data_IF_361082249332
#
_entry.id   IF_361082249332
#
_cell.length_a   1.000
_cell.length_b   1.000
_cell.length_c   1.000
_cell.angle_alpha   90.00
_cell.angle_beta   90.00
_cell.angle_gamma   90.00
#
_symmetry.space_group_name_H-M   'P 1'
#
loop_
_entity.id
_entity.type
_entity.pdbx_description
1 polymer ?
#
# COMPACT_ATOMS: atom_id res chain seq x y z
N UNK A 1 19.52 -31.74 -29.00
CA UNK A 1 19.56 -30.16 -28.90
C UNK A 1 18.22 -29.61 -28.81
N UNK A 2 17.75 -29.58 -27.38
CA UNK A 2 16.19 -28.94 -27.83
C UNK A 2 16.82 -27.07 -26.81
N UNK A 3 16.73 -26.28 -27.43
CA UNK A 3 16.77 -24.75 -27.61
C UNK A 3 15.95 -24.62 -26.50
N UNK A 4 15.98 -24.39 -24.77
CA UNK A 4 14.97 -24.32 -23.91
C UNK A 4 14.58 -22.45 -24.60
N UNK A 5 13.83 -22.35 -25.14
CA UNK A 5 13.01 -20.53 -24.97
C UNK A 5 12.51 -20.48 -23.65
N UNK A 6 13.27 -19.64 -22.96
CA UNK A 6 12.88 -19.14 -21.76
C UNK A 6 11.83 -17.76 -22.26
N UNK A 7 10.50 -18.25 -22.17
CA UNK A 7 9.34 -17.18 -22.24
C UNK A 7 9.56 -16.08 -21.25
N UNK A 8 10.43 -15.16 -21.51
CA UNK A 8 10.25 -13.87 -20.19
C UNK A 8 9.04 -12.97 -20.03
N UNK A 9 8.46 -13.39 -18.85
CA UNK A 9 7.19 -12.51 -19.04
C UNK A 9 7.05 -11.40 -18.63
N UNK A 10 6.78 -10.32 -20.18
CA UNK A 10 6.97 -9.09 -19.98
C UNK A 10 6.13 -8.45 -18.50
N UNK A 11 7.16 -8.12 -17.69
CA UNK A 11 6.62 -7.28 -16.72
C UNK A 11 6.03 -6.16 -16.67
N UNK A 12 4.86 -6.18 -16.16
CA UNK A 12 3.73 -4.91 -16.40
C UNK A 12 4.87 -3.89 -16.13
N UNK A 13 4.83 -2.60 -17.12
CA UNK A 13 5.61 -1.64 -16.80
C UNK A 13 4.98 -0.49 -15.97
N UNK A 14 5.48 -0.33 -14.75
CA UNK A 14 4.67 0.68 -13.84
C UNK A 14 4.28 1.88 -14.77
N UNK A 15 3.05 2.13 -15.23
CA UNK A 15 2.69 3.40 -15.67
C UNK A 15 3.07 4.27 -14.47
N UNK A 16 3.85 5.39 -15.23
CA UNK A 16 4.90 6.74 -14.72
C UNK A 16 3.50 7.04 -14.19
N UNK A 17 3.91 7.48 -12.50
CA UNK A 17 2.77 8.30 -11.86
C UNK A 17 2.66 9.70 -12.50
N UNK A 18 1.41 10.30 -12.96
CA UNK A 18 0.65 11.14 -13.53
C UNK A 18 0.89 12.17 -12.79
N UNK A 19 1.72 13.63 -12.80
CA UNK A 19 1.83 14.75 -11.79
C UNK A 19 -0.06 15.58 -12.64
N UNK A 20 -0.54 15.37 -12.48
CA UNK A 20 -1.80 15.72 -12.85
C UNK A 20 -2.34 16.13 -11.18
N UNK A 21 -3.10 17.43 -11.26
CA UNK A 21 -3.38 17.85 -10.09
C UNK A 21 -4.75 16.62 -9.43
N UNK A 22 -5.16 15.88 -10.31
CA UNK A 22 -6.35 14.79 -10.31
C UNK A 22 -5.81 14.28 -9.61
N UNK A 23 -4.61 13.22 -10.14
CA UNK A 23 -3.68 12.09 -9.59
C UNK A 23 -3.18 12.40 -7.73
N UNK A 24 -2.63 13.43 -7.80
CA UNK A 24 -2.05 14.10 -6.80
C UNK A 24 -2.64 14.11 -5.97
N UNK A 25 -4.37 14.88 -6.03
CA UNK A 25 -5.17 14.86 -5.20
C UNK A 25 -5.84 13.31 -4.80
N UNK A 26 -6.11 12.52 -5.90
CA UNK A 26 -6.70 11.30 -5.71
C UNK A 26 -5.55 9.94 -4.47
N UNK A 27 -4.28 10.34 -4.90
CA UNK A 27 -3.07 9.46 -4.65
C UNK A 27 -2.76 9.96 -2.82
N UNK A 28 -3.30 11.32 -2.99
CA UNK A 28 -3.03 11.96 -1.32
C UNK A 28 -4.23 11.46 -0.29
N UNK A 29 -5.44 11.44 -0.87
CA UNK A 29 -6.33 10.89 0.04
C UNK A 29 -7.38 9.41 -0.55
N UNK A 30 -5.91 8.65 -1.18
CA UNK A 30 -6.40 7.42 -1.10
C UNK A 30 -8.04 7.33 -2.31
N UNK A 31 -8.10 7.95 -2.78
CA UNK A 31 -9.59 7.98 -3.74
C UNK A 31 -9.22 6.87 -4.35
N UNK A 32 -10.21 6.49 -5.64
CA UNK A 32 -10.35 5.52 -7.02
C UNK A 32 -10.87 6.67 -7.80
N UNK A 33 -10.55 6.33 -8.89
CA UNK A 33 -11.32 7.53 -9.85
C UNK A 33 -12.46 7.60 -10.17
N UNK A 34 -13.25 6.72 -9.49
CA UNK A 34 -15.03 6.39 -9.37
C UNK A 34 -15.21 7.74 -8.61
N UNK A 35 -14.49 7.25 -7.36
CA UNK A 35 -14.91 8.48 -6.38
C UNK A 35 -14.48 9.73 -6.29
N UNK A 36 -13.70 10.44 -6.89
CA UNK A 36 -12.90 11.42 -7.33
C UNK A 36 -14.26 12.12 -8.50
N UNK A 37 -14.49 10.89 -9.78
CA UNK A 37 -15.41 11.47 -10.68
C UNK A 37 -16.77 11.81 -10.05
N UNK A 38 -17.48 11.25 -9.04
CA UNK A 38 -18.60 11.39 -8.08
C UNK A 38 -18.46 12.79 -7.73
N UNK A 39 -17.01 13.00 -7.25
CA UNK A 39 -16.76 14.22 -6.36
C UNK A 39 -17.03 15.30 -7.69
N UNK A 40 -16.23 15.09 -8.79
CA UNK A 40 -16.32 16.35 -9.96
C UNK A 40 -17.98 16.70 -10.42
N UNK A 41 -18.58 15.41 -10.67
CA UNK A 41 -19.87 15.05 -11.45
C UNK A 41 -19.51 14.81 -12.92
N UNK A 42 -18.40 13.80 -13.12
CA UNK A 42 -18.17 13.46 -14.13
C UNK A 42 -18.15 11.56 -14.60
N UNK A 43 -17.62 10.95 -15.36
CA UNK A 43 -17.58 10.20 -15.30
C UNK A 43 -15.90 9.41 -15.08
N UNK A 44 -16.02 8.43 -14.82
CA UNK A 44 -14.29 7.90 -14.14
C UNK A 44 -13.11 7.93 -15.35
N UNK A 45 -14.14 7.63 -16.80
CA UNK A 45 -13.19 7.58 -18.04
C UNK A 45 -12.66 9.01 -18.24
N UNK A 46 -13.98 10.29 -17.52
CA UNK A 46 -13.34 11.81 -18.32
C UNK A 46 -12.05 11.74 -17.35
N UNK A 47 -12.19 11.18 -15.79
CA UNK A 47 -10.74 11.40 -15.01
C UNK A 47 -9.66 10.92 -15.57
N UNK A 48 -10.00 9.58 -15.72
CA UNK A 48 -8.28 8.70 -16.55
C UNK A 48 -7.93 9.69 -18.05
N UNK A 49 -8.99 10.53 -18.36
CA UNK A 49 -8.38 11.52 -19.59
C UNK A 49 -7.77 12.49 -19.04
N UNK A 50 -8.10 13.18 -18.04
CA UNK A 50 -7.70 14.29 -17.00
C UNK A 50 -6.11 13.74 -16.64
N UNK A 51 -5.71 12.57 -15.85
CA UNK A 51 -5.10 12.16 -15.36
C UNK A 51 -4.17 12.24 -16.44
N UNK A 52 -4.51 11.78 -17.61
CA UNK A 52 -3.17 11.09 -18.59
C UNK A 52 -2.75 12.66 -19.50
N UNK A 53 -3.41 13.88 -18.69
CA UNK A 53 -3.57 14.62 -19.92
C UNK A 53 -3.75 14.93 -21.13
N UNK A 54 -5.07 13.57 -21.67
CA UNK A 54 -5.28 13.69 -22.99
C UNK A 54 -6.98 14.66 -23.18
N UNK A 55 -7.36 15.09 -21.92
CA UNK A 55 -7.93 16.24 -21.58
C UNK A 55 -7.64 17.45 -20.68
N UNK A 56 -8.08 18.68 -21.04
CA UNK A 56 -8.02 19.89 -19.96
C UNK A 56 -9.13 19.71 -19.30
N UNK A 57 -8.21 20.16 -17.92
CA UNK A 57 -9.13 20.54 -17.04
C UNK A 57 -10.38 21.71 -17.06
N UNK A 58 -11.72 21.80 -17.52
CA UNK A 58 -12.37 22.78 -17.44
C UNK A 58 -12.20 23.65 -16.29
N UNK A 59 -12.57 24.86 -16.53
CA UNK A 59 -12.87 25.98 -15.25
C UNK A 59 -13.84 25.45 -13.96
N UNK A 60 -15.36 24.90 -14.69
CA UNK A 60 -15.76 24.37 -13.74
C UNK A 60 -15.19 23.37 -13.05
N UNK A 61 -14.68 22.07 -13.23
CA UNK A 61 -13.81 21.48 -12.76
C UNK A 61 -12.78 21.46 -11.74
N UNK A 62 -12.16 22.66 -12.81
CA UNK A 62 -11.13 23.11 -11.94
C UNK A 62 -11.62 23.76 -10.18
N UNK A 63 -12.12 24.59 -10.68
CA UNK A 63 -13.47 24.93 -9.36
C UNK A 63 -13.12 24.27 -8.25
N UNK A 64 -14.04 23.32 -8.53
CA UNK A 64 -14.38 21.84 -7.82
C UNK A 64 -13.55 21.05 -7.71
N UNK A 65 -12.22 21.02 -8.42
CA UNK A 65 -11.14 20.55 -7.79
C UNK A 65 -10.44 21.26 -6.27
N UNK A 66 -10.74 22.64 -6.92
CA UNK A 66 -9.59 23.20 -5.78
C UNK A 66 -9.68 23.52 -4.75
N UNK A 67 -10.91 23.05 -3.16
CA UNK A 67 -10.22 22.51 -1.97
C UNK A 67 -9.94 21.47 -1.81
N UNK A 68 -10.04 20.49 -2.90
CA UNK A 68 -8.80 19.18 -2.34
C UNK A 68 -7.70 19.30 -3.12
N UNK A 69 -7.17 20.31 -3.90
CA UNK A 69 -5.39 20.72 -4.07
C UNK A 69 -5.25 21.14 -3.18
N UNK A 70 -5.99 22.50 -2.62
CA UNK A 70 -5.40 22.91 -1.10
C UNK A 70 -4.83 22.27 -0.25
N UNK A 71 -5.45 21.21 0.58
CA UNK A 71 -5.09 19.98 0.70
C UNK A 71 -3.91 19.24 0.92
N UNK A 72 -3.91 19.26 -0.23
CA UNK A 72 -2.02 18.69 -0.95
C UNK A 72 -1.47 18.95 0.39
N UNK A 73 -0.47 18.43 0.57
CA UNK A 73 0.63 18.42 0.98
C UNK A 73 1.57 19.61 1.04
N UNK A 74 2.47 20.18 1.60
CA UNK A 74 2.91 21.65 1.09
C UNK A 74 4.16 20.90 0.20
N UNK A 75 5.10 20.12 0.12
CA UNK A 75 5.56 19.32 -0.76
C UNK A 75 4.70 18.93 -2.68
N UNK A 76 3.42 19.31 -2.58
CA UNK A 76 2.99 18.66 -3.37
C UNK A 76 2.03 20.50 -4.08
N UNK A 77 2.52 21.52 -3.76
CA UNK A 77 2.12 22.85 -3.55
C UNK A 77 0.23 23.22 -2.80
N UNK A 78 0.02 22.41 -1.94
CA UNK A 78 -1.39 22.79 -1.07
C UNK A 78 -0.40 23.71 0.52
N UNK A 79 -1.28 23.26 1.32
CA UNK A 79 -1.28 24.29 2.69
C UNK A 79 -2.07 22.62 3.35
N UNK A 80 -2.49 21.40 2.88
CA UNK A 80 -2.57 20.67 4.21
C UNK A 80 -1.34 19.69 5.39
N UNK A 81 -1.88 18.96 5.63
CA UNK A 81 -1.42 18.36 7.10
C UNK A 81 -0.57 17.02 6.17
N UNK A 82 0.91 17.20 6.13
CA UNK A 82 1.33 15.59 5.80
C UNK A 82 0.50 14.27 6.14
N UNK A 83 0.36 13.41 5.34
CA UNK A 83 0.09 12.24 5.81
C UNK A 83 0.91 11.40 6.93
N UNK A 84 0.25 10.39 7.61
CA UNK A 84 0.77 9.95 8.26
C UNK A 84 2.04 9.09 7.93
N UNK A 85 3.13 8.78 8.11
CA UNK A 85 3.91 7.86 7.78
C UNK A 85 3.91 6.14 7.79
N UNK A 86 4.07 5.71 6.63
CA UNK A 86 3.74 4.25 6.58
C UNK A 86 4.15 3.65 7.70
N UNK A 87 3.17 2.27 8.64
CA UNK A 87 4.45 1.93 9.56
C UNK A 87 5.41 1.86 9.29
N UNK A 88 6.71 1.09 10.06
CA UNK A 88 8.14 1.03 9.70
C UNK A 88 7.40 -0.77 9.38
N UNK A 89 8.38 -1.19 8.18
CA UNK A 89 8.49 -2.37 8.16
C UNK A 89 9.07 -3.39 8.88
N UNK A 90 8.54 -4.76 9.26
CA UNK A 90 9.23 -5.42 10.82
C UNK A 90 10.05 -5.63 10.37
N UNK A 91 11.09 -5.58 11.53
CA UNK A 91 12.29 -6.04 11.40
C UNK A 91 12.40 -7.00 11.62
N UNK A 92 12.75 -7.60 10.73
CA UNK A 92 12.79 -9.37 10.91
C UNK A 92 14.28 -9.72 10.45
N UNK A 93 15.25 -9.09 11.21
CA UNK A 93 16.27 -9.44 10.91
C UNK A 93 16.52 -11.05 11.35
N UNK A 94 17.03 -12.10 11.00
CA UNK A 94 17.08 -13.34 11.20
C UNK A 94 18.50 -13.25 12.11
N UNK A 95 18.49 -13.68 13.42
CA UNK A 95 19.31 -14.37 14.17
C UNK A 95 20.39 -15.12 13.53
N UNK A 96 21.53 -14.69 13.40
CA UNK A 96 23.16 -15.88 13.06
C UNK A 96 22.69 -17.44 14.14
N UNK A 97 22.40 -18.17 12.54
CA UNK A 97 22.44 -19.45 13.29
C UNK A 97 23.17 -19.82 14.61
N UNK A 98 23.16 -19.95 15.89
CA UNK A 98 23.83 -21.32 16.73
C UNK A 98 24.70 -22.23 16.66
N UNK A 99 25.95 -22.23 16.52
CA UNK A 99 27.07 -23.78 16.09
C UNK A 99 25.61 -25.03 16.51
N UNK A 100 25.96 -25.51 15.77
CA UNK A 100 25.50 -26.93 15.99
C UNK A 100 26.32 -27.47 16.53
N UNK A 101 26.13 -28.93 16.83
CA UNK A 101 27.49 -29.91 17.14
C UNK A 101 27.36 -30.94 16.09
N UNK A 102 28.55 -31.22 16.09
CA UNK A 102 29.21 -32.40 14.85
C UNK A 102 28.20 -33.02 15.25
N UNK A 103 27.26 -33.74 13.76
CA UNK A 103 26.72 -34.61 13.51
C UNK A 103 27.17 -35.84 12.91
N UNK A 104 26.41 -37.05 13.01
CA UNK A 104 26.54 -38.12 11.83
C UNK A 104 26.38 -37.41 10.31
N UNK A 105 27.00 -37.77 9.18
CA UNK A 105 26.49 -37.67 8.02
C UNK A 105 25.16 -38.21 8.00
N UNK A 106 24.68 -36.48 7.61
CA UNK A 106 23.20 -36.40 7.08
C UNK A 106 22.60 -36.82 5.41
N UNK A 107 21.73 -37.64 5.22
CA UNK A 107 21.35 -37.02 3.89
C UNK A 107 21.16 -36.01 3.10
N UNK A 108 21.89 -35.58 2.34
CA UNK A 108 21.31 -34.39 1.55
C UNK A 108 19.90 -34.24 0.71
N UNK A 109 19.97 -34.95 -0.15
CA UNK A 109 18.28 -35.42 -0.65
C UNK A 109 17.27 -34.54 0.29
N UNK A 110 16.76 -35.49 1.33
CA UNK A 110 15.84 -34.81 2.36
C UNK A 110 15.75 -33.71 2.88
N UNK A 111 16.63 -33.05 3.26
CA UNK A 111 17.17 -31.82 3.34
C UNK A 111 16.89 -30.37 2.62
N UNK A 112 17.96 -31.02 1.31
CA UNK A 112 17.67 -30.20 -0.03
C UNK A 112 16.41 -29.70 0.44
N UNK A 113 15.18 -31.05 -0.19
CA UNK A 113 13.70 -31.32 -0.38
C UNK A 113 13.07 -29.96 0.49
N UNK A 114 13.27 -30.44 1.57
CA UNK A 114 12.38 -29.43 3.11
C UNK A 114 13.11 -28.26 2.93
N UNK A 115 13.98 -27.77 2.55
CA UNK A 115 14.69 -26.39 2.49
C UNK A 115 14.02 -25.72 1.20
N UNK A 116 13.72 -26.32 0.69
CA UNK A 116 12.91 -25.83 -0.72
C UNK A 116 11.55 -25.12 -0.08
N UNK A 117 11.07 -26.56 0.34
CA UNK A 117 9.30 -25.85 1.14
C UNK A 117 9.65 -25.35 2.05
N UNK A 118 10.64 -25.06 2.97
CA UNK A 118 10.77 -24.08 3.71
C UNK A 118 11.18 -22.70 3.35
N UNK A 119 11.51 -22.41 2.29
CA UNK A 119 11.96 -21.13 1.54
C UNK A 119 10.30 -20.95 0.72
N UNK A 120 9.44 -21.51 0.16
CA UNK A 120 8.34 -21.31 -0.68
C UNK A 120 7.48 -20.96 0.49
N UNK A 121 7.38 -21.57 1.74
CA UNK A 121 6.21 -20.96 2.96
C UNK A 121 6.83 -19.55 3.44
N UNK A 122 8.02 -18.91 3.36
CA UNK A 122 8.72 -18.22 3.70
C UNK A 122 8.08 -17.02 3.19
N UNK A 123 8.53 -17.42 1.50
CA UNK A 123 8.18 -16.48 0.78
C UNK A 123 6.74 -16.14 0.87
N UNK A 124 5.61 -17.15 1.16
CA UNK A 124 4.77 -17.15 1.12
C UNK A 124 3.75 -16.04 2.30
N UNK A 125 4.77 -16.33 3.56
CA UNK A 125 4.45 -15.57 4.64
C UNK A 125 5.14 -14.45 4.61
N UNK A 126 5.94 -14.15 4.14
CA UNK A 126 6.52 -12.50 3.66
C UNK A 126 5.45 -11.74 2.75
N UNK A 127 5.30 -12.43 1.90
CA UNK A 127 4.26 -11.74 0.46
C UNK A 127 2.97 -11.50 1.40
N UNK A 128 2.24 -12.54 1.91
CA UNK A 128 1.09 -12.48 2.82
C UNK A 128 1.01 -11.08 3.70
N UNK A 129 2.27 -11.17 4.64
CA UNK A 129 2.64 -10.21 5.34
C UNK A 129 2.56 -8.31 4.98
N UNK A 130 3.50 -8.39 3.97
CA UNK A 130 3.86 -7.03 3.18
C UNK A 130 2.69 -6.80 2.26
N UNK A 131 1.29 -7.04 1.98
CA UNK A 131 0.41 -7.24 0.95
C UNK A 131 -0.98 -6.83 2.32
N UNK A 132 -0.92 -7.31 3.43
CA UNK A 132 -1.47 -6.82 4.68
C UNK A 132 -1.10 -5.79 5.16
N UNK A 133 -0.09 -5.48 5.31
CA UNK A 133 0.77 -3.95 5.56
C UNK A 133 -0.03 -3.25 4.83
N UNK A 134 0.37 -3.27 3.36
CA UNK A 134 -0.16 -2.17 2.02
C UNK A 134 -1.07 -1.77 2.66
N UNK A 135 -2.32 -2.87 2.24
CA UNK A 135 -3.48 -2.60 2.83
C UNK A 135 -4.11 -1.96 3.75
N UNK A 136 -3.26 -1.95 5.10
CA UNK A 136 -3.77 -1.52 6.03
C UNK A 136 -3.28 -0.23 6.00
N UNK A 137 -1.90 0.62 5.56
CA UNK A 137 -1.75 1.21 4.90
C UNK A 137 -2.82 2.41 4.35
N UNK A 138 -3.33 1.96 3.87
CA UNK A 138 -3.87 2.69 2.27
C UNK A 138 -4.70 2.62 3.00
N UNK A 139 -5.76 2.52 4.08
CA UNK A 139 -7.04 2.33 4.71
C UNK A 139 -6.70 3.61 6.04
N UNK A 140 -5.33 3.18 6.25
CA UNK A 140 -5.03 4.42 7.47
C UNK A 140 -4.95 5.62 6.96
N UNK A 141 -4.62 5.74 5.65
CA UNK A 141 -4.22 7.33 4.93
C UNK A 141 -5.10 7.47 4.55
N UNK A 142 -6.52 6.39 3.69
CA UNK A 142 -8.06 6.62 3.57
C UNK A 142 -8.82 7.25 4.57
N UNK A 143 -8.75 6.56 5.49
CA UNK A 143 -9.55 6.92 6.60
C UNK A 143 -9.00 8.51 7.59
N UNK A 144 -7.58 8.34 7.58
CA UNK A 144 -6.70 10.27 7.79
C UNK A 144 -7.38 11.04 6.92
N UNK A 145 -7.01 11.34 5.34
CA UNK A 145 -7.73 11.64 4.46
C UNK A 145 -9.38 12.00 4.51
N UNK A 146 -10.17 11.35 4.66
CA UNK A 146 -11.64 11.06 5.17
C UNK A 146 -11.76 12.56 6.15
N UNK A 147 -11.01 12.00 6.97
CA UNK A 147 -11.12 12.74 8.52
C UNK A 147 -10.99 14.74 8.20
N UNK A 148 -9.75 14.96 7.59
CA UNK A 148 -9.00 16.19 6.63
C UNK A 148 -10.38 16.80 6.27
N UNK A 149 -10.75 16.45 5.38
CA UNK A 149 -11.82 16.09 4.13
C UNK A 149 -13.23 16.73 4.48
N UNK A 150 -13.47 16.00 6.06
CA UNK A 150 -14.60 16.22 6.37
C UNK A 150 -14.78 17.48 7.35
N UNK A 151 -13.44 17.71 7.58
CA UNK A 151 -13.41 18.99 8.54
C UNK A 151 -13.30 20.47 7.80
N UNK A 152 -13.08 19.94 6.39
CA UNK A 152 -13.40 21.33 5.76
C UNK A 152 -14.63 21.70 4.65
N UNK A 153 -15.50 20.13 4.74
CA UNK A 153 -16.59 19.94 3.63
C UNK A 153 -17.93 20.71 4.93
N UNK A 154 -17.41 19.96 6.01
CA UNK A 154 -18.50 20.36 7.17
C UNK A 154 -18.09 20.45 8.63
N UNK A 155 -17.46 21.91 8.34
CA UNK A 155 -17.05 22.31 9.38
C UNK A 155 -17.66 22.22 10.98
N UNK A 156 -17.16 21.66 11.78
CA UNK A 156 -18.64 21.59 13.26
C UNK A 156 -18.35 23.24 13.39
N UNK A 157 -20.00 23.58 13.91
CA UNK A 157 -20.42 24.97 14.49
C UNK A 157 -19.19 25.17 16.05
N UNK A 158 -18.70 26.32 15.83
CA UNK A 158 -17.83 26.78 16.66
C UNK A 158 -16.17 25.96 16.66
N UNK A 159 -15.72 25.47 15.40
CA UNK A 159 -13.90 25.39 15.34
C UNK A 159 -13.90 26.75 14.11
N UNK A 160 -12.72 27.16 14.63
CA UNK A 160 -11.98 28.48 13.92
C UNK A 160 -12.41 28.62 12.80
N UNK A 161 -11.90 29.94 12.43
CA UNK A 161 -12.06 30.20 11.45
C UNK A 161 -11.58 29.26 10.00
N UNK A 162 -12.23 29.11 9.40
CA UNK A 162 -12.00 28.34 7.91
C UNK A 162 -10.31 29.43 7.21
N UNK A 163 -9.26 29.09 6.89
CA UNK A 163 -8.72 29.79 6.49
C UNK A 163 -9.29 30.79 5.15
N UNK A 164 -8.97 31.72 4.84
CA UNK A 164 -9.70 32.74 3.58
C UNK A 164 -9.47 31.79 2.48
N UNK A 165 -8.78 31.55 2.17
CA UNK A 165 -7.94 30.67 0.62
C UNK A 165 -8.99 29.63 0.65
N UNK A 166 -9.53 28.63 1.87
CA UNK A 166 -10.29 27.72 1.73
C UNK A 166 -12.13 27.70 2.42
N UNK A 167 -12.10 29.16 1.92
CA UNK A 167 -13.40 29.81 2.26
C UNK A 167 -14.16 29.39 1.08
N UNK A 168 -15.87 29.03 1.37
CA UNK A 168 -16.26 28.05 0.82
C UNK A 168 -16.87 28.59 -0.68
N UNK A 169 -15.90 28.25 -1.55
CA UNK A 169 -16.50 28.59 -2.67
C UNK A 169 -17.91 28.10 -3.37
N UNK A 170 -18.77 29.24 -3.43
CA UNK A 170 -20.15 28.65 -3.84
C UNK A 170 -20.73 27.01 -5.12
N UNK A 171 -19.18 27.16 -5.75
CA UNK A 171 -19.35 25.67 -6.17
C UNK A 171 -19.36 24.53 -5.24
N UNK A 172 -19.18 24.85 -4.18
CA UNK A 172 -19.84 23.96 -2.62
C UNK A 172 -21.07 23.20 -2.58
N UNK A 173 -21.28 22.16 -2.44
CA UNK A 173 -22.84 21.83 -2.33
C UNK A 173 -22.66 21.37 -0.95
N UNK A 174 -22.83 21.51 0.46
CA UNK A 174 -22.61 21.07 1.61
C UNK A 174 -23.41 19.60 1.45
N UNK A 175 -24.72 20.10 1.75
CA UNK A 175 -25.54 18.22 1.80
C UNK A 175 -24.87 17.12 0.51
N UNK A 176 -24.55 17.52 -0.62
CA UNK A 176 -24.07 16.54 -1.74
C UNK A 176 -22.44 16.09 -1.66
N UNK A 177 -22.26 16.74 -0.93
CA UNK A 177 -20.65 16.69 -0.43
C UNK A 177 -20.57 15.76 0.91
N UNK A 178 -21.54 16.41 1.94
CA UNK A 178 -21.79 15.41 2.95
C UNK A 178 -21.98 14.10 2.73
N UNK A 179 -23.18 14.04 2.06
CA UNK A 179 -23.53 12.74 1.21
C UNK A 179 -22.62 12.02 0.86
N UNK A 180 -21.55 12.79 -0.46
CA UNK A 180 -20.23 11.80 -1.03
C UNK A 180 -19.32 11.40 0.08
N UNK A 181 -19.19 12.39 1.09
CA UNK A 181 -18.21 11.70 2.32
C UNK A 181 -18.71 10.93 3.00
N UNK A 182 -19.72 10.42 3.25
CA UNK A 182 -21.28 9.44 4.07
C UNK A 182 -20.63 7.84 3.19
N UNK A 183 -20.78 8.15 2.28
CA UNK A 183 -20.44 6.88 1.66
C UNK A 183 -19.32 6.73 1.48
N UNK A 184 -18.22 7.89 0.99
CA UNK A 184 -16.97 7.12 0.91
C UNK A 184 -16.64 6.08 2.86
N UNK A 185 -16.76 7.26 3.22
CA UNK A 185 -16.95 6.01 5.00
C UNK A 185 -17.56 5.41 5.00
N UNK A 186 -18.50 4.44 4.10
CA UNK A 186 -19.67 3.52 4.08
C UNK A 186 -18.96 2.18 3.47
N UNK A 187 -17.69 3.16 2.13
CA UNK A 187 -16.99 2.27 1.77
C UNK A 187 -15.96 1.99 2.25
N UNK A 188 -15.77 1.07 3.65
CA UNK A 188 -14.80 0.96 3.84
C UNK A 188 -13.90 -0.14 3.33
N UNK A 189 -12.39 0.07 3.55
CA UNK A 189 -11.63 -1.00 3.28
C UNK A 189 -11.86 -2.26 4.10
N UNK A 190 -11.49 -3.38 3.90
CA UNK A 190 -11.30 -4.66 4.65
C UNK A 190 -11.12 -4.53 5.79
N UNK A 191 -11.33 -5.17 7.02
CA UNK A 191 -10.75 -4.59 8.23
C UNK A 191 -9.22 -5.01 8.45
N UNK A 192 -8.41 -4.35 8.83
CA UNK A 192 -7.24 -4.45 9.13
C UNK A 192 -6.81 -5.81 9.83
N UNK A 193 -5.85 -6.48 9.85
CA UNK A 193 -5.05 -7.71 10.49
C UNK A 193 -5.22 -7.21 12.20
N UNK A 194 -6.04 -8.14 13.00
CA UNK A 194 -5.84 -8.32 14.35
C UNK A 194 -4.10 -7.97 14.79
N UNK A 195 -3.62 -7.14 15.86
CA UNK A 195 -2.56 -7.14 16.01
C UNK A 195 -1.44 -8.70 16.66
N UNK A 196 -3.05 -9.26 17.21
CA UNK A 196 -1.99 -11.22 17.31
C UNK A 196 -2.02 -11.60 15.75
N UNK A 197 -2.78 -11.72 14.84
CA UNK A 197 -2.21 -12.16 13.64
C UNK A 197 -1.86 -11.98 13.06
N UNK A 198 -1.56 -10.33 12.83
CA UNK A 198 -0.06 -10.02 12.45
C UNK A 198 0.97 -10.31 13.52
N UNK A 199 1.52 -10.60 14.96
CA UNK A 199 2.18 -11.08 15.24
C UNK A 199 2.28 -12.92 15.26
N UNK A 200 1.59 -13.62 14.53
CA UNK A 200 1.59 -14.93 14.64
C UNK A 200 1.91 -14.91 13.38
N UNK A 201 1.74 -14.28 12.38
CA UNK A 201 2.32 -14.43 10.75
C UNK A 201 4.07 -13.85 11.02
N UNK A 202 4.25 -12.96 12.00
CA UNK A 202 5.55 -12.35 12.02
C UNK A 202 6.28 -13.80 12.55
N UNK A 203 5.84 -13.59 13.71
CA UNK A 203 6.72 -15.06 14.18
C UNK A 203 6.88 -16.24 13.26
N UNK A 204 6.14 -16.66 13.02
CA UNK A 204 5.66 -17.84 11.34
C UNK A 204 6.71 -17.41 10.33
N UNK A 205 7.09 -16.32 10.04
CA UNK A 205 8.21 -15.78 8.84
C UNK A 205 9.70 -15.95 9.23
N UNK A 206 9.64 -15.78 11.02
CA UNK A 206 10.97 -15.35 11.50
C UNK A 206 11.02 -17.35 11.69
N UNK A 207 10.70 -17.86 12.24
CA UNK A 207 10.72 -19.28 12.70
C UNK A 207 11.47 -20.04 11.46
N UNK A 208 10.50 -19.98 10.28
CA UNK A 208 10.43 -20.24 8.91
C UNK A 208 12.05 -20.14 8.03
N UNK A 209 12.81 -18.93 8.57
CA UNK A 209 13.73 -18.39 8.09
C UNK A 209 14.97 -18.29 9.08
N UNK A 210 14.28 -18.85 9.96
CA UNK A 210 15.47 -19.74 11.20
C UNK A 210 15.77 -21.10 10.42
N UNK A 211 14.83 -21.91 10.33
CA UNK A 211 14.43 -23.33 9.68
C UNK A 211 15.38 -23.44 8.36
N UNK A 212 15.13 -22.71 7.90
CA UNK A 212 15.84 -22.22 6.24
C UNK A 212 17.66 -22.13 6.44
N UNK A 213 18.12 -21.05 7.39
CA UNK A 213 19.46 -20.93 8.04
C UNK A 213 19.95 -22.58 8.09
N UNK A 214 19.14 -22.90 9.55
CA UNK A 214 19.79 -23.87 9.96
C UNK A 214 20.42 -25.39 8.86
N UNK A 215 18.79 -25.00 8.07
CA UNK A 215 19.33 -26.68 7.19
C UNK A 215 20.52 -26.12 5.75
N UNK A 216 20.85 -24.74 5.50
CA UNK A 216 21.83 -24.58 5.05
C UNK A 216 23.15 -25.01 5.48
N UNK A 217 23.32 -24.62 6.90
CA UNK A 217 24.47 -25.08 7.49
C UNK A 217 24.60 -26.32 7.92
N UNK A 218 23.46 -27.33 7.74
CA UNK A 218 23.63 -28.46 7.81
C UNK A 218 23.81 -28.74 6.39
N UNK A 219 24.07 -28.54 5.32
CA UNK A 219 24.11 -28.76 3.88
C UNK A 219 25.71 -28.33 3.41
N UNK A 220 25.93 -27.47 4.10
CA UNK A 220 27.58 -26.71 4.59
C UNK A 220 28.49 -27.51 4.89
N UNK A 221 28.12 -28.28 6.05
CA UNK A 221 29.06 -29.07 6.82
C UNK A 221 29.49 -30.18 6.14
N UNK A 222 30.63 -30.11 6.50
CA UNK A 222 31.69 -31.58 5.57
C UNK A 222 31.28 -32.95 6.01
N UNK A 223 30.62 -33.52 5.51
CA UNK A 223 29.92 -34.97 5.26
C UNK A 223 28.47 -34.74 4.79
N UNK A 224 27.87 -33.84 4.63
CA UNK A 224 26.89 -34.45 3.85
C UNK A 224 26.96 -35.23 2.32
N UNK A 225 26.74 -36.26 2.43
CA UNK A 225 26.91 -37.41 1.42
C UNK A 225 26.55 -36.78 -0.19
N UNK A 226 26.75 -36.29 -0.87
CA UNK A 226 25.94 -36.65 -2.10
C UNK A 226 25.90 -37.79 -3.29
N UNK A 227 24.64 -38.34 -2.87
CA UNK A 227 24.37 -39.63 -2.81
C UNK A 227 24.13 -38.98 -5.10
N UNK A 228 24.94 -39.07 -5.80
CA UNK A 228 25.18 -38.92 -7.11
C UNK A 228 24.39 -40.44 -7.60
#
# INVERSE_FOLDING_TARGET
MFSSTYFTPAMPNPALPSRSACALVRAHFGLTQAELARWLGVSAGMVAHLETGRKPLSLALARRLRPLELLLPPAAGGLGPEPPPPPDPLDLTTPAPAALPPAPPLEAAPLRARLRRVRYLAGKARFELEGRQMLAGQAARRAWGLGVLAALLAPEPGTGPVPAPLAPDPALRPAEDARWLARLRADTAPPPLTPTRRALLALRLHLLLEEAAALEALLAAPGSADAT
#
